data_IF_694132111791
#
_entry.id   IF_694132111791
#
_cell.length_a   1.000
_cell.length_b   1.000
_cell.length_c   1.000
_cell.angle_alpha   90.00
_cell.angle_beta   90.00
_cell.angle_gamma   90.00
#
_symmetry.space_group_name_H-M   'P 1'
#
loop_
_entity.id
_entity.type
_entity.pdbx_description
1 polymer ?
#
# COMPACT_ATOMS: atom_id res chain seq x y z
N UNK A 1 0.78 -2.71 -16.51
CA UNK A 1 1.50 -1.42 -16.04
C UNK A 1 0.59 -1.02 -14.69
N UNK A 2 0.86 -1.25 -14.02
CA UNK A 2 0.70 -0.59 -12.41
C UNK A 2 1.99 0.23 -12.06
N UNK A 3 1.54 1.54 -11.13
CA UNK A 3 2.63 1.80 -10.15
C UNK A 3 2.51 1.39 -8.83
N UNK A 4 3.68 1.25 -8.13
CA UNK A 4 3.48 0.45 -6.83
C UNK A 4 4.94 1.35 -5.87
N UNK A 5 4.28 1.89 -5.27
CA UNK A 5 4.87 3.14 -4.46
C UNK A 5 5.46 2.07 -3.30
N UNK A 6 6.59 1.26 -3.07
CA UNK A 6 6.98 1.12 -2.05
C UNK A 6 7.92 2.08 -0.90
N UNK A 7 6.66 2.14 0.60
CA UNK A 7 7.25 3.13 1.53
C UNK A 7 7.98 2.16 2.24
N UNK A 8 9.37 2.14 2.52
CA UNK A 8 10.09 1.62 3.26
C UNK A 8 10.75 2.08 4.14
N UNK A 9 10.88 1.52 5.17
CA UNK A 9 11.45 1.89 6.69
C UNK A 9 11.42 1.52 7.72
N UNK A 10 12.04 1.83 8.94
CA UNK A 10 12.37 0.99 10.01
C UNK A 10 10.80 0.75 10.54
N UNK A 11 10.30 0.24 12.07
CA UNK A 11 9.57 0.28 13.29
C UNK A 11 9.64 1.77 13.68
N UNK A 12 8.77 2.59 13.62
CA UNK A 12 8.40 4.19 13.80
C UNK A 12 9.21 5.56 13.05
N UNK A 13 9.62 4.74 11.59
CA UNK A 13 9.97 5.60 10.87
C UNK A 13 9.11 6.66 10.15
N UNK A 14 7.49 6.62 10.48
CA UNK A 14 6.58 7.19 9.87
C UNK A 14 5.88 6.45 8.69
N UNK A 15 6.23 5.27 8.09
CA UNK A 15 5.35 4.91 7.28
C UNK A 15 4.10 5.02 7.09
N UNK A 16 3.47 4.82 8.00
CA UNK A 16 1.94 5.02 8.39
C UNK A 16 1.45 6.69 7.98
N UNK A 17 2.29 7.30 8.40
CA UNK A 17 2.10 8.88 8.44
C UNK A 17 2.03 9.33 6.91
N UNK A 18 3.03 8.63 6.30
CA UNK A 18 3.20 9.09 5.15
C UNK A 18 1.94 8.44 4.29
N UNK A 19 1.07 7.48 4.53
CA UNK A 19 0.07 6.76 3.84
C UNK A 19 -1.00 7.22 4.36
N UNK A 20 -0.98 8.11 4.85
CA UNK A 20 -2.62 8.15 5.66
C UNK A 20 -2.39 10.18 5.21
N UNK A 21 -0.85 10.71 5.41
CA UNK A 21 -0.99 12.03 4.47
C UNK A 21 -1.07 11.78 2.98
N UNK A 22 -0.81 10.73 2.39
CA UNK A 22 -1.13 10.65 0.55
C UNK A 22 -2.48 10.30 0.72
N UNK A 23 -2.87 9.91 1.28
CA UNK A 23 -4.92 9.71 1.51
C UNK A 23 -5.19 11.17 1.49
N UNK A 24 -4.34 11.58 2.59
CA UNK A 24 -5.58 12.81 2.63
C UNK A 24 -5.54 14.18 1.48
N UNK A 25 -4.06 13.71 1.27
CA UNK A 25 -3.51 14.57 -0.15
C UNK A 25 -4.28 13.82 -1.23
N UNK A 26 -4.83 12.95 -1.76
CA UNK A 26 -5.87 12.19 -2.69
C UNK A 26 -7.21 12.96 -2.97
N UNK A 27 -7.36 12.53 -1.55
CA UNK A 27 -8.93 12.91 -1.33
C UNK A 27 -9.08 14.72 -1.54
N UNK A 28 -7.96 15.27 -1.40
CA UNK A 28 -8.01 16.85 -1.28
C UNK A 28 -7.83 17.15 -2.97
N UNK A 29 -7.27 16.42 -3.55
CA UNK A 29 -7.38 16.01 -5.50
C UNK A 29 -8.72 15.95 -5.81
N UNK A 30 -9.76 15.43 -4.83
CA UNK A 30 -10.96 15.41 -5.64
C UNK A 30 -10.98 13.57 -5.70
N UNK A 31 -9.98 12.65 -5.19
CA UNK A 31 -10.13 11.24 -4.82
C UNK A 31 -11.75 11.20 -4.13
N UNK A 32 -11.99 9.90 -3.81
CA UNK A 32 -13.34 9.35 -3.44
C UNK A 32 -13.20 7.67 -2.52
N UNK A 33 -13.26 7.95 -1.07
CA UNK A 33 -13.26 6.23 -0.79
C UNK A 33 -14.42 5.68 -1.06
N UNK A 34 -13.52 4.66 -1.76
CA UNK A 34 -14.84 3.84 -2.12
C UNK A 34 -14.99 2.10 -1.15
N UNK A 35 -13.32 2.29 -0.89
CA UNK A 35 -13.54 0.78 0.40
C UNK A 35 -12.65 1.29 1.13
N UNK A 36 -12.58 0.57 2.42
CA UNK A 36 -11.79 0.40 3.41
C UNK A 36 -11.69 -0.52 4.35
N UNK A 37 -10.76 -0.58 4.75
CA UNK A 37 -10.65 -2.16 6.14
C UNK A 37 -9.79 -1.58 7.21
N UNK A 38 -9.96 -1.39 8.23
CA UNK A 38 -9.26 -1.03 9.65
C UNK A 38 -9.23 0.41 10.02
N UNK A 39 -9.78 1.13 9.66
CA UNK A 39 -9.73 2.60 8.92
C UNK A 39 -9.11 3.50 10.69
N UNK A 40 -9.95 2.88 11.67
CA UNK A 40 -9.24 3.09 12.77
C UNK A 40 -8.20 2.99 13.87
N UNK A 41 -7.17 1.88 12.87
CA UNK A 41 -5.96 1.24 13.03
C UNK A 41 -4.90 1.86 12.29
N UNK A 42 -4.46 2.73 12.91
CA UNK A 42 -3.51 4.20 11.89
C UNK A 42 -1.75 2.83 11.34
N UNK A 43 -2.11 1.56 12.18
CA UNK A 43 -0.92 0.91 11.36
C UNK A 43 -1.22 -0.26 10.60
N UNK A 44 -2.63 -0.39 10.08
CA UNK A 44 -2.87 -1.63 9.52
C UNK A 44 -4.28 -0.97 8.78
N UNK A 45 -4.51 0.07 8.49
CA UNK A 45 -4.91 0.39 7.82
C UNK A 45 -5.37 0.70 6.17
N UNK A 46 -5.92 0.41 5.37
CA UNK A 46 -5.77 -0.10 4.04
C UNK A 46 -7.30 1.13 3.23
N UNK A 47 -6.90 1.32 2.22
CA UNK A 47 -7.60 2.23 1.67
C UNK A 47 -8.02 1.99 0.35
N UNK A 48 -9.06 2.01 -0.54
CA UNK A 48 -9.49 2.33 -1.98
C UNK A 48 -9.61 3.39 -2.08
N UNK A 49 -9.19 4.20 -3.34
CA UNK A 49 -9.81 5.65 -3.79
C UNK A 49 -10.23 5.05 -4.78
N UNK A 50 -11.04 5.96 -5.83
CA UNK A 50 -11.42 6.36 -7.13
C UNK A 50 -10.67 7.73 -7.64
N UNK A 51 -9.94 7.95 -8.49
CA UNK A 51 -9.92 9.02 -8.91
C UNK A 51 -11.35 9.60 -9.89
N UNK A 52 -11.42 11.52 -10.04
CA UNK A 52 -12.28 11.99 -10.99
C UNK A 52 -12.53 11.02 -12.74
N UNK A 53 -11.28 10.72 -12.95
CA UNK A 53 -11.15 10.01 -13.78
C UNK A 53 -11.35 8.45 -14.12
N UNK A 54 -11.71 8.02 -12.87
CA UNK A 54 -12.18 6.43 -12.84
C UNK A 54 -10.71 5.15 -12.37
N UNK A 55 -9.44 6.02 -12.55
CA UNK A 55 -8.68 5.38 -11.67
C UNK A 55 -8.78 4.51 -10.14
N UNK A 56 -8.17 3.51 -9.63
CA UNK A 56 -8.35 3.30 -8.52
C UNK A 56 -6.89 3.15 -7.86
N UNK A 57 -6.70 3.24 -6.59
CA UNK A 57 -5.41 3.65 -6.31
C UNK A 57 -5.87 2.87 -4.72
N UNK A 58 -5.24 1.89 -4.00
CA UNK A 58 -4.64 1.41 -3.08
C UNK A 58 -3.73 1.53 -2.02
N UNK A 59 -4.09 2.28 -0.66
CA UNK A 59 -3.40 2.51 0.51
C UNK A 59 -3.48 1.39 1.61
N UNK A 60 -2.16 1.11 1.69
CA UNK A 60 -1.91 -0.15 2.77
C UNK A 60 -1.27 0.74 3.82
N UNK A 61 -1.29 0.75 5.08
CA UNK A 61 -0.02 1.37 5.99
C UNK A 61 0.34 0.03 6.71
N UNK A 62 -0.09 -0.77 6.52
CA UNK A 62 0.11 -2.22 7.55
C UNK A 62 0.90 -3.43 6.73
N UNK A 63 2.76 -3.48 7.20
CA UNK A 63 3.24 -4.72 6.71
C UNK A 63 4.25 -5.39 8.27
N UNK A 64 4.06 -5.15 9.17
CA UNK A 64 4.64 -5.69 10.19
C UNK A 64 4.64 -7.26 10.74
N UNK A 65 3.48 -7.94 10.15
CA UNK A 65 3.39 -9.58 10.52
C UNK A 65 2.42 -10.21 8.96
N UNK A 66 3.13 -11.26 9.01
CA UNK A 66 2.66 -12.35 7.69
C UNK A 66 1.05 -11.76 7.57
N UNK A 67 0.21 -12.12 9.03
CA UNK A 67 -1.18 -11.76 8.68
C UNK A 67 -1.64 -10.15 8.39
N UNK A 68 -1.30 -9.48 8.59
CA UNK A 68 -1.09 -7.82 7.82
C UNK A 68 -1.32 -7.96 6.99
N UNK A 69 -0.33 -9.00 6.16
CA UNK A 69 0.33 -8.53 4.67
C UNK A 69 -0.48 -9.78 3.97
N UNK A 70 -0.80 -10.85 4.33
CA UNK A 70 -2.12 -11.73 3.72
C UNK A 70 -3.10 -11.38 3.62
N UNK A 71 -3.77 -10.12 4.79
CA UNK A 71 -5.07 -9.27 5.00
C UNK A 71 -4.85 -8.53 3.76
N UNK A 72 -3.95 -7.74 3.50
CA UNK A 72 -3.67 -6.57 2.39
C UNK A 72 -3.76 -7.72 1.05
N UNK A 73 -3.16 -8.40 0.75
CA UNK A 73 -3.04 -9.21 -0.65
C UNK A 73 -4.76 -9.73 -0.90
N UNK A 74 -5.62 -9.98 0.36
CA UNK A 74 -6.82 -10.49 -0.05
C UNK A 74 -7.99 -9.29 -0.32
N UNK A 75 -7.72 -7.78 0.19
CA UNK A 75 -8.22 -6.85 0.14
C UNK A 75 -7.87 -6.52 -1.60
N UNK A 76 -6.24 -6.82 -2.05
CA UNK A 76 -6.07 -6.52 -3.55
C UNK A 76 -6.65 -7.23 -4.77
N UNK A 77 -6.95 -8.46 -3.89
CA UNK A 77 -7.72 -9.48 -4.55
C UNK A 77 -9.37 -9.32 -5.06
N UNK A 78 -9.77 -8.17 -4.03
CA UNK A 78 -10.93 -7.34 -4.41
C UNK A 78 -11.06 -6.81 -5.56
N UNK A 79 -9.88 -5.85 -5.61
CA UNK A 79 -9.63 -4.51 -6.70
C UNK A 79 -8.70 -4.81 -7.65
N UNK A 80 -9.14 -5.79 -8.55
CA UNK A 80 -8.51 -6.47 -9.95
C UNK A 80 -8.12 -5.23 -10.71
N UNK A 81 -9.06 -4.01 -10.37
CA UNK A 81 -8.53 -2.26 -11.62
C UNK A 81 -7.54 -1.58 -10.84
N UNK A 82 -6.74 -2.31 -9.96
CA UNK A 82 -5.56 -0.96 -9.51
C UNK A 82 -4.93 -0.51 -10.20
N UNK A 83 -4.43 0.39 -10.60
CA UNK A 83 -3.31 1.25 -11.23
C UNK A 83 -2.28 1.47 -10.12
N UNK A 84 -2.60 2.10 -9.08
CA UNK A 84 -1.61 2.68 -7.68
C UNK A 84 -1.31 1.97 -6.70
N UNK A 85 -0.52 1.49 -6.33
CA UNK A 85 -0.32 0.92 -5.04
C UNK A 85 0.61 1.55 -3.99
N UNK A 86 0.34 2.14 -2.79
CA UNK A 86 1.23 2.96 -2.20
C UNK A 86 1.12 1.37 -1.02
N UNK A 87 2.10 1.03 -0.69
CA UNK A 87 2.02 0.15 0.55
C UNK A 87 3.35 0.70 1.35
N UNK A 88 3.06 0.54 2.80
CA UNK A 88 4.23 0.15 3.55
C UNK A 88 5.26 -0.72 3.72
N UNK A 89 6.40 -1.10 4.06
CA UNK A 89 7.46 -2.60 3.82
C UNK A 89 8.05 -2.18 4.81
N UNK A 90 8.96 -3.09 5.61
CA UNK A 90 9.90 -3.04 5.89
C UNK A 90 11.13 -3.03 5.24
N UNK A 91 12.73 -2.46 5.58
CA UNK A 91 13.51 -2.67 4.94
C UNK A 91 13.59 -4.60 4.27
N UNK A 92 14.58 -4.78 3.29
CA UNK A 92 14.48 -6.02 2.93
C UNK A 92 15.74 -6.11 4.35
N UNK A 93 16.75 -5.89 4.74
CA UNK A 93 17.89 -6.18 5.70
C UNK A 93 17.24 -6.64 6.91
N UNK A 94 15.89 -5.80 6.91
CA UNK A 94 15.38 -5.82 8.67
C UNK A 94 14.79 -7.26 8.42
N UNK A 95 13.79 -7.50 7.72
CA UNK A 95 13.02 -8.56 7.32
C UNK A 95 12.74 -9.03 6.27
N UNK A 96 13.76 -9.79 5.45
CA UNK A 96 13.96 -10.49 4.03
C UNK A 96 12.65 -10.86 3.74
N UNK A 97 12.20 -12.26 4.59
CA UNK A 97 11.16 -12.94 4.14
C UNK A 97 9.51 -12.22 3.78
N UNK A 98 9.20 -11.21 5.14
CA UNK A 98 7.77 -10.48 5.06
C UNK A 98 8.30 -9.43 3.27
N UNK A 99 9.92 -8.86 2.96
CA UNK A 99 9.66 -8.54 2.28
C UNK A 99 9.32 -9.13 0.71
N UNK A 100 9.93 -10.02 0.81
CA UNK A 100 9.54 -10.88 -0.38
C UNK A 100 8.39 -11.05 -0.17
N UNK A 101 7.84 -11.53 0.38
CA UNK A 101 6.21 -11.53 0.72
C UNK A 101 5.24 -10.91 0.26
N UNK A 102 5.89 -9.48 0.66
CA UNK A 102 4.83 -8.41 0.40
C UNK A 102 5.05 -8.31 -1.52
N UNK A 103 6.83 -8.51 -1.84
CA UNK A 103 6.78 -8.18 -3.18
C UNK A 103 6.14 -9.15 -3.99
N UNK A 104 6.48 -10.22 -3.67
CA UNK A 104 6.10 -11.65 -4.70
C UNK A 104 4.73 -12.11 -4.47
N UNK A 105 4.44 -12.52 -3.46
CA UNK A 105 2.89 -13.11 -3.02
C UNK A 105 2.13 -11.74 -3.10
N UNK A 106 2.08 -10.92 -2.33
CA UNK A 106 0.75 -9.75 -2.57
C UNK A 106 0.74 -9.14 -3.48
N UNK A 107 1.94 -8.11 -3.73
CA UNK A 107 1.84 -7.12 -4.83
C UNK A 107 2.08 -7.62 -6.16
N UNK A 108 2.69 -9.43 -6.54
CA UNK A 108 3.30 -10.00 -6.99
C UNK A 108 3.00 -8.81 -8.66
N UNK A 109 4.44 -7.92 -8.48
CA UNK A 109 5.24 -7.29 -9.31
C UNK A 109 5.76 -7.73 -10.52
N UNK A 110 5.29 -7.54 -11.36
CA UNK A 110 6.26 -8.22 -12.99
C UNK A 110 7.07 -6.85 -13.63
N UNK A 111 7.75 -7.19 -14.44
CA UNK A 111 8.53 -6.57 -15.53
C UNK A 111 7.48 -5.21 -16.33
N UNK A 112 6.53 -5.34 -16.59
CA UNK A 112 5.32 -4.04 -16.61
C UNK A 112 4.94 -3.20 -16.11
N UNK A 113 5.14 -3.16 -14.27
CA UNK A 113 4.90 -2.50 -13.27
C UNK A 113 6.24 -2.00 -12.94
N UNK A 114 5.42 -0.50 -12.58
CA UNK A 114 6.61 0.90 -12.38
C UNK A 114 6.53 0.65 -10.49
N UNK A 115 8.15 0.32 -10.40
CA UNK A 115 8.22 0.37 -8.74
C UNK A 115 8.69 1.54 -8.46
N UNK A 116 7.92 2.22 -7.86
CA UNK A 116 8.84 3.21 -6.99
C UNK A 116 9.01 3.10 -5.37
N UNK A 117 10.22 3.75 -4.84
CA UNK A 117 10.67 3.43 -3.26
C UNK A 117 10.86 5.08 -2.75
N UNK A 118 10.04 4.48 -1.31
CA UNK A 118 10.32 6.13 -0.71
C UNK A 118 10.95 5.43 0.71
N UNK A 119 12.14 6.04 1.13
CA UNK A 119 12.93 5.77 1.85
C UNK A 119 12.98 6.28 3.55
N UNK A 120 12.31 5.49 4.30
CA UNK A 120 12.42 6.74 5.69
C UNK A 120 13.25 6.33 6.68
#
# INVERSE_FOLDING_TARGET
>A
MRIITLVIGNKGAGKSKWILEKKDEMLSEGWKQIDAKKEADYNQAIFALKSPTGEVAILNSGSDRKDIIDEFGTFLSQHEEVLRIFTAIRPQSINPHLYKRMRTDVLNIQDDDIEERIEL
#
